data_IF_342957396898
#
_entry.id   IF_342957396898
#
_cell.length_a   1.000
_cell.length_b   1.000
_cell.length_c   1.000
_cell.angle_alpha   90.00
_cell.angle_beta   90.00
_cell.angle_gamma   90.00
#
_symmetry.space_group_name_H-M   'P 1'
#
loop_
_entity.id
_entity.type
_entity.pdbx_description
1 polymer ?
#
# COMPACT_ATOMS: atom_id res chain seq x y z
N UNK A 1 30.36 -26.60 -12.27
CA UNK A 1 29.44 -26.33 -11.32
C UNK A 1 29.26 -24.36 -11.30
N UNK A 2 30.75 -24.35 -12.03
CA UNK A 2 29.67 -23.08 -12.60
C UNK A 2 28.95 -21.74 -11.41
N UNK A 3 29.68 -20.95 -10.83
CA UNK A 3 29.31 -19.96 -10.24
C UNK A 3 28.88 -18.95 -10.93
N UNK A 4 28.61 -18.86 -11.96
CA UNK A 4 27.78 -17.99 -12.58
C UNK A 4 26.26 -18.43 -13.27
N UNK A 5 25.95 -20.05 -12.91
CA UNK A 5 24.23 -20.26 -12.50
C UNK A 5 23.94 -19.52 -11.63
N UNK A 6 24.86 -19.70 -10.30
CA UNK A 6 24.24 -19.31 -9.10
C UNK A 6 23.68 -18.24 -8.94
N UNK A 7 24.33 -17.03 -9.66
CA UNK A 7 24.24 -16.17 -9.77
C UNK A 7 22.91 -15.99 -10.18
N UNK A 8 22.80 -15.89 -11.85
CA UNK A 8 21.70 -16.25 -12.59
C UNK A 8 20.06 -16.53 -12.17
N UNK A 9 20.35 -17.66 -11.31
CA UNK A 9 19.13 -18.17 -10.21
C UNK A 9 18.48 -17.01 -9.11
N UNK A 10 19.70 -16.16 -8.84
CA UNK A 10 19.63 -15.14 -7.34
C UNK A 10 19.00 -13.79 -8.47
N UNK A 11 19.13 -13.81 -9.11
CA UNK A 11 18.67 -12.47 -9.93
C UNK A 11 17.04 -12.61 -10.38
N UNK A 12 16.68 -14.20 -10.92
CA UNK A 12 15.66 -14.28 -11.13
C UNK A 12 14.45 -14.35 -10.06
N UNK A 13 14.79 -14.90 -8.84
CA UNK A 13 14.50 -14.98 -7.76
C UNK A 13 14.20 -13.49 -6.98
N UNK A 14 15.23 -12.44 -7.14
CA UNK A 14 14.70 -11.10 -6.67
C UNK A 14 13.69 -10.73 -7.45
N UNK A 15 13.90 -10.85 -8.58
CA UNK A 15 12.10 -10.03 -9.60
C UNK A 15 11.27 -10.76 -9.16
N UNK A 16 11.23 -12.43 -8.95
CA UNK A 16 10.45 -12.94 -8.48
C UNK A 16 9.39 -12.31 -6.93
N UNK A 17 10.64 -12.08 -6.72
CA UNK A 17 10.20 -11.55 -4.82
C UNK A 17 9.38 -9.80 -5.40
N UNK A 18 10.22 -9.51 -5.79
CA UNK A 18 9.82 -7.65 -6.13
C UNK A 18 8.71 -7.62 -7.25
N UNK A 19 8.62 -8.76 -7.60
CA UNK A 19 6.99 -8.47 -8.71
C UNK A 19 6.01 -8.67 -7.39
N UNK A 20 6.26 -9.94 -6.72
CA UNK A 20 5.27 -10.51 -5.37
C UNK A 20 4.97 -9.17 -4.66
N UNK A 21 5.95 -9.34 -3.93
CA UNK A 21 6.53 -7.99 -3.12
C UNK A 21 4.88 -6.72 -3.82
N UNK A 22 5.43 -6.57 -4.84
CA UNK A 22 4.65 -4.90 -5.37
C UNK A 22 3.13 -5.67 -5.65
N UNK A 23 3.02 -6.65 -6.08
CA UNK A 23 1.22 -7.18 -5.84
C UNK A 23 0.76 -6.89 -4.51
N UNK A 24 1.35 -7.92 -3.39
CA UNK A 24 1.13 -7.37 -1.89
C UNK A 24 0.92 -6.22 -1.94
N UNK A 25 2.00 -5.36 -1.86
CA UNK A 25 1.72 -3.84 -1.40
C UNK A 25 0.46 -3.02 -1.97
N UNK A 26 0.30 -3.30 -3.48
CA UNK A 26 -1.08 -2.84 -4.31
C UNK A 26 -2.44 -3.50 -3.02
N UNK A 27 -1.91 -4.88 -3.06
CA UNK A 27 -3.15 -5.49 -2.32
C UNK A 27 -3.59 -4.60 -1.37
N UNK A 28 -2.47 -4.65 -0.88
CA UNK A 28 -3.01 -4.41 1.12
C UNK A 28 -2.91 -2.76 0.84
N UNK A 29 -2.59 -1.33 0.12
CA UNK A 29 -2.95 -0.56 0.01
C UNK A 29 -4.71 -0.79 -0.38
N UNK A 30 -5.22 -1.22 -1.05
CA UNK A 30 -6.53 -1.30 -2.01
C UNK A 30 -7.28 -2.11 -0.66
N UNK A 31 -6.60 -3.19 0.20
CA UNK A 31 -7.54 -3.39 1.62
C UNK A 31 -7.33 -2.23 2.52
N UNK A 32 -6.35 -1.39 3.10
CA UNK A 32 -6.19 -0.64 3.68
C UNK A 32 -7.67 0.27 3.37
N UNK A 33 -8.55 0.83 2.16
CA UNK A 33 -9.36 1.67 2.04
C UNK A 33 -10.64 0.63 2.83
N UNK A 34 -10.63 -0.31 2.96
CA UNK A 34 -11.46 -1.23 3.79
C UNK A 34 -11.48 -1.32 5.16
N UNK A 35 -10.59 -0.91 5.37
CA UNK A 35 -10.34 -1.26 7.05
C UNK A 35 -10.74 0.44 7.58
N UNK A 36 -10.34 1.38 6.51
CA UNK A 36 -11.01 3.29 7.21
C UNK A 36 -12.28 2.93 7.42
N UNK A 37 -13.26 2.96 8.83
CA UNK A 37 -14.54 3.49 8.76
C UNK A 37 -15.18 4.47 7.85
N UNK A 38 -15.99 4.91 7.28
CA UNK A 38 -16.71 5.63 6.57
C UNK A 38 -17.51 6.66 7.73
N UNK A 39 -16.84 7.46 7.94
CA UNK A 39 -17.19 8.33 8.78
C UNK A 39 -17.84 9.48 7.91
N UNK A 40 -19.03 9.31 7.98
CA UNK A 40 -20.28 9.92 7.18
C UNK A 40 -20.73 11.23 7.97
N UNK A 41 -20.68 11.31 9.32
CA UNK A 41 -21.04 12.06 10.45
C UNK A 41 -20.15 12.01 12.02
N UNK A 42 -19.78 12.76 12.50
CA UNK A 42 -18.29 12.85 13.76
C UNK A 42 -19.57 12.90 15.00
N UNK A 43 -19.62 12.60 15.52
CA UNK A 43 -20.66 12.36 16.69
C UNK A 43 -19.33 13.03 18.06
N UNK A 44 -18.37 13.03 18.05
CA UNK A 44 -17.31 13.50 19.25
C UNK A 44 -15.92 13.57 18.37
N UNK A 45 -15.47 14.62 19.14
CA UNK A 45 -13.92 15.07 18.75
C UNK A 45 -13.20 13.92 18.04
N UNK A 46 -12.70 12.69 19.03
CA UNK A 46 -12.50 12.18 18.31
C UNK A 46 -12.40 11.19 16.72
N UNK A 47 -13.88 11.53 16.80
CA UNK A 47 -14.32 11.04 15.62
C UNK A 47 -14.12 11.87 14.53
N UNK A 48 -14.10 13.44 14.48
CA UNK A 48 -13.74 14.80 13.79
C UNK A 48 -12.09 14.34 13.18
N UNK A 49 -11.51 14.41 14.46
CA UNK A 49 -10.01 13.89 14.19
C UNK A 49 -9.61 13.07 13.02
N UNK A 50 -10.76 11.99 13.25
CA UNK A 50 -10.36 11.02 12.05
C UNK A 50 -10.75 11.05 10.63
N UNK A 51 -11.80 11.58 10.82
CA UNK A 51 -12.78 12.25 9.68
C UNK A 51 -11.81 13.22 9.13
N UNK A 52 -10.95 14.06 9.81
CA UNK A 52 -10.02 14.95 9.15
C UNK A 52 -8.99 14.29 8.81
N UNK A 53 -8.34 13.61 9.14
CA UNK A 53 -7.23 12.45 8.62
C UNK A 53 -7.49 11.58 7.85
N UNK A 54 -8.27 11.39 7.65
CA UNK A 54 -9.10 10.75 6.23
C UNK A 54 -9.47 11.73 5.33
N UNK A 55 -9.75 12.62 5.11
CA UNK A 55 -9.97 13.43 4.07
C UNK A 55 -8.62 13.87 3.64
N UNK A 56 -7.39 14.43 4.86
CA UNK A 56 -6.31 14.62 4.40
C UNK A 56 -5.49 13.27 3.59
N UNK A 57 -5.62 12.01 4.24
CA UNK A 57 -5.00 11.41 3.20
C UNK A 57 -5.50 11.01 1.94
N UNK A 58 -6.55 11.18 1.94
CA UNK A 58 -7.42 10.84 0.43
C UNK A 58 -7.04 12.11 -0.47
N UNK A 59 -6.75 12.82 -0.20
CA UNK A 59 -6.60 13.88 -0.76
C UNK A 59 -4.69 13.88 -1.14
N UNK A 60 -4.01 13.35 -0.32
CA UNK A 60 -2.97 13.48 -0.58
C UNK A 60 -2.44 12.34 -1.67
N UNK A 61 -3.00 10.98 -1.42
CA UNK A 61 -3.16 10.28 -2.42
C UNK A 61 -3.90 10.54 -3.70
N UNK A 62 -5.22 11.15 -3.89
CA UNK A 62 -5.50 12.05 -5.38
C UNK A 62 -4.67 12.75 -5.94
N UNK A 63 -3.55 13.68 -5.03
CA UNK A 63 -2.43 14.15 -6.15
C UNK A 63 -1.14 13.11 -6.30
N UNK A 64 -1.36 12.15 -5.81
CA UNK A 64 0.38 11.32 -5.98
C UNK A 64 0.13 10.20 -7.29
N UNK A 65 -1.43 10.24 -7.64
CA UNK A 65 -1.75 9.48 -9.15
C UNK A 65 -1.29 10.51 -10.23
N UNK A 66 0.06 11.28 -10.53
CA UNK A 66 0.52 11.82 -11.65
C UNK A 66 1.81 11.17 -11.61
#
# INVERSE_FOLDING_TARGET
MDLHSAQATNEFFREDISEYVAQLQLHMALQARNLVPTLTKAKDSREQLLQQTQANIEKLVSRQVI
#
